data_IF_349845199254
#
_entry.id   IF_349845199254
#
_cell.length_a   1.000
_cell.length_b   1.000
_cell.length_c   1.000
_cell.angle_alpha   90.00
_cell.angle_beta   90.00
_cell.angle_gamma   90.00
#
_symmetry.space_group_name_H-M   'P 1'
#
loop_
_entity.id
_entity.type
_entity.pdbx_description
1 polymer ?
#
# COMPACT_ATOMS: atom_id res chain seq x y z
N UNK A 1 -32.57 1.61 43.21
CA UNK A 1 -32.28 3.12 42.69
C UNK A 1 -30.41 2.94 43.39
N UNK A 2 -29.66 2.18 42.39
CA UNK A 2 -28.13 2.63 42.90
C UNK A 2 -27.89 2.25 41.61
N UNK A 3 -26.55 3.66 42.19
CA UNK A 3 -25.81 4.33 40.72
C UNK A 3 -24.99 3.52 40.08
N UNK A 4 -25.68 3.61 38.84
CA UNK A 4 -24.40 3.00 37.29
C UNK A 4 -23.05 3.95 37.13
N UNK A 5 -23.05 4.98 38.05
CA UNK A 5 -21.80 5.60 38.26
C UNK A 5 -20.77 4.97 37.20
N UNK A 6 -21.14 4.35 35.96
CA UNK A 6 -19.79 3.48 34.61
C UNK A 6 -18.89 4.62 34.90
N UNK A 7 -17.78 5.00 35.43
CA UNK A 7 -16.23 5.09 35.16
C UNK A 7 -16.07 5.20 33.90
N UNK A 8 -16.10 6.15 32.86
CA UNK A 8 -15.99 6.03 31.55
C UNK A 8 -14.28 5.88 31.77
N UNK A 9 -13.63 4.55 30.92
CA UNK A 9 -12.11 4.70 30.22
C UNK A 9 -11.78 5.98 30.12
N UNK A 10 -10.57 6.56 31.52
CA UNK A 10 -9.99 7.67 30.99
C UNK A 10 -9.25 7.39 29.81
N UNK A 11 -9.94 8.03 28.34
CA UNK A 11 -8.51 8.14 27.20
C UNK A 11 -7.14 8.72 27.44
N UNK A 12 -6.21 7.56 27.33
CA UNK A 12 -5.21 8.48 27.35
C UNK A 12 -4.44 9.19 26.35
N UNK A 13 -4.53 10.57 26.46
CA UNK A 13 -4.22 11.73 25.61
C UNK A 13 -3.07 11.90 25.92
N UNK A 14 -1.79 11.44 25.80
CA UNK A 14 -0.66 11.94 25.09
C UNK A 14 0.19 11.02 24.26
N UNK A 15 0.03 12.34 23.11
CA UNK A 15 1.39 11.90 22.44
C UNK A 15 2.99 11.90 22.93
N UNK A 16 3.26 10.96 23.58
CA UNK A 16 4.61 10.78 23.59
C UNK A 16 5.44 10.77 22.44
N UNK A 17 5.59 12.00 22.54
CA UNK A 17 6.27 11.99 21.14
C UNK A 17 7.97 12.36 21.67
N UNK A 18 9.00 11.11 21.73
CA UNK A 18 10.40 11.51 21.72
C UNK A 18 10.26 12.59 21.32
N UNK A 19 11.20 13.87 21.79
CA UNK A 19 11.42 14.97 21.09
C UNK A 19 12.84 14.48 20.54
N UNK A 20 13.92 14.05 20.76
CA UNK A 20 14.91 13.16 19.93
C UNK A 20 14.91 13.13 18.69
N UNK A 21 14.40 11.97 17.95
CA UNK A 21 14.08 11.72 17.36
C UNK A 21 13.09 12.27 16.29
N UNK A 22 12.62 13.24 16.70
CA UNK A 22 11.31 14.38 16.42
C UNK A 22 12.26 15.34 15.62
N UNK A 23 13.09 15.83 16.72
CA UNK A 23 14.22 16.79 16.38
C UNK A 23 15.08 16.66 15.38
N UNK A 24 15.71 15.60 15.08
CA UNK A 24 17.21 14.89 14.33
C UNK A 24 15.77 14.68 13.09
N UNK A 25 14.83 14.43 13.07
CA UNK A 25 14.30 14.21 11.28
C UNK A 25 13.66 15.67 10.75
N UNK A 26 13.59 16.70 11.53
CA UNK A 26 13.41 18.23 11.23
C UNK A 26 14.49 18.44 11.03
N UNK A 27 16.10 18.46 11.77
CA UNK A 27 16.90 18.64 11.26
C UNK A 27 17.18 18.11 9.76
N UNK A 28 17.20 17.18 9.84
CA UNK A 28 17.84 16.23 8.50
C UNK A 28 16.89 16.86 7.23
N UNK A 29 15.28 16.85 7.43
CA UNK A 29 14.74 17.64 6.39
C UNK A 29 14.74 19.13 6.01
N UNK A 30 15.38 19.81 7.01
CA UNK A 30 15.52 21.31 6.96
C UNK A 30 16.98 21.68 6.41
N UNK A 31 17.94 20.48 6.75
CA UNK A 31 19.30 20.06 6.09
C UNK A 31 19.38 20.39 4.62
N UNK A 32 18.66 19.19 4.45
CA UNK A 32 18.62 18.36 3.09
C UNK A 32 17.58 19.47 2.57
N UNK A 33 16.59 20.16 2.52
CA UNK A 33 15.96 21.22 1.87
C UNK A 33 16.59 22.34 1.72
N UNK A 34 17.97 23.06 2.46
CA UNK A 34 18.39 24.33 2.51
C UNK A 34 19.67 23.75 1.41
N UNK A 35 20.42 22.74 1.99
CA UNK A 35 21.00 21.67 0.69
C UNK A 35 21.24 21.68 -0.67
N UNK A 36 19.70 21.24 -0.86
CA UNK A 36 19.16 21.02 -2.30
C UNK A 36 18.67 22.30 -2.90
N UNK A 37 18.62 23.05 -2.17
CA UNK A 37 17.96 24.54 -2.38
C UNK A 37 19.54 25.50 -3.06
N UNK A 38 20.36 25.40 -2.13
CA UNK A 38 21.37 26.07 -2.76
C UNK A 38 22.47 25.19 -3.53
N UNK A 39 22.29 23.95 -4.31
CA UNK A 39 23.06 22.76 -4.77
C UNK A 39 22.83 22.50 -6.15
N UNK A 40 21.32 22.49 -6.61
CA UNK A 40 19.86 21.90 -7.43
C UNK A 40 19.62 22.90 -7.74
N UNK A 41 18.40 23.42 -6.98
CA UNK A 41 16.79 24.11 -7.46
C UNK A 41 16.29 24.59 -6.40
N UNK A 42 15.96 25.48 -6.37
CA UNK A 42 14.36 25.25 -5.26
C UNK A 42 13.36 24.18 -5.35
N UNK A 43 12.95 24.01 -6.78
CA UNK A 43 11.71 22.74 -7.28
C UNK A 43 12.39 21.95 -6.43
N UNK A 44 14.09 20.90 -6.59
CA UNK A 44 14.30 19.95 -5.73
C UNK A 44 13.93 19.88 -4.27
N UNK A 45 14.69 20.72 -3.46
CA UNK A 45 13.78 21.34 -2.65
C UNK A 45 12.35 21.09 -1.61
N UNK A 46 11.70 21.35 -2.98
CA UNK A 46 10.23 21.73 -2.89
C UNK A 46 9.32 20.13 -2.87
N UNK A 47 10.33 19.54 -3.92
CA UNK A 47 10.06 18.09 -3.99
C UNK A 47 10.45 17.23 -3.03
N UNK A 48 11.43 17.33 -2.55
CA UNK A 48 11.72 17.07 -1.07
C UNK A 48 10.88 17.37 0.13
N UNK A 49 10.34 18.32 0.45
CA UNK A 49 9.40 18.37 1.52
C UNK A 49 8.42 17.50 0.64
N UNK A 50 8.00 17.68 -0.10
CA UNK A 50 6.41 16.91 -0.56
C UNK A 50 6.81 15.47 -0.35
N UNK A 51 7.87 14.70 -0.50
CA UNK A 51 8.70 13.89 -0.42
C UNK A 51 8.25 13.31 0.96
N UNK A 52 9.00 14.07 2.01
CA UNK A 52 9.08 14.10 3.57
C UNK A 52 7.80 13.73 4.12
N UNK A 53 6.88 15.12 3.65
CA UNK A 53 5.30 14.97 4.45
C UNK A 53 4.71 14.12 3.44
N UNK A 54 4.73 13.66 2.14
CA UNK A 54 4.36 11.77 2.23
C UNK A 54 4.18 10.73 2.74
N UNK A 55 5.72 10.96 3.26
CA UNK A 55 6.21 9.36 4.03
C UNK A 55 5.57 9.84 5.45
N UNK A 56 5.74 10.85 5.48
CA UNK A 56 4.82 10.97 7.23
C UNK A 56 3.54 10.90 7.02
N UNK A 57 2.97 11.15 5.96
CA UNK A 57 1.32 10.38 6.05
C UNK A 57 1.24 8.93 5.67
N UNK A 58 2.21 8.48 5.13
CA UNK A 58 2.05 7.02 5.05
C UNK A 58 2.50 6.30 6.04
N UNK A 59 3.33 6.93 7.07
CA UNK A 59 3.50 6.17 8.25
C UNK A 59 2.22 6.34 8.79
N UNK A 60 1.91 7.42 9.04
CA UNK A 60 0.80 7.34 10.39
C UNK A 60 -0.63 6.47 9.46
N UNK A 61 -0.67 6.41 8.09
CA UNK A 61 -1.94 6.14 7.28
C UNK A 61 -2.17 4.48 7.50
N UNK A 62 -0.94 3.63 7.86
CA UNK A 62 -0.51 2.61 8.36
C UNK A 62 -1.31 1.80 6.83
N UNK A 63 -1.38 2.35 5.67
CA UNK A 63 -2.07 1.94 4.64
C UNK A 63 -0.90 0.76 3.50
N UNK A 64 -1.39 -0.07 3.46
CA UNK A 64 -0.85 -1.53 3.40
C UNK A 64 -1.60 -1.90 1.99
N UNK A 65 -1.56 -2.14 1.05
CA UNK A 65 -2.21 -2.45 -0.23
C UNK A 65 -2.62 -4.01 0.14
N UNK A 66 -1.55 -4.76 0.87
CA UNK A 66 -1.34 -6.33 0.68
C UNK A 66 -2.87 -6.84 2.11
N UNK A 67 -2.81 -5.76 3.19
CA UNK A 67 -3.07 -6.03 4.27
C UNK A 67 -4.51 -5.97 4.36
N UNK A 68 -5.18 -4.59 3.85
CA UNK A 68 -6.24 -4.49 3.56
C UNK A 68 -7.15 -5.40 2.95
N UNK A 69 -6.29 -5.83 1.28
CA UNK A 69 -7.28 -7.15 1.35
C UNK A 69 -7.47 -8.21 1.69
N UNK A 70 -6.08 -8.96 2.59
CA UNK A 70 -6.28 -9.74 3.42
C UNK A 70 -7.26 -9.78 4.20
N UNK A 71 -7.44 -8.77 5.93
CA UNK A 71 -8.35 -8.24 6.64
C UNK A 71 -9.65 -8.47 5.66
N UNK A 72 -10.05 -8.00 4.69
CA UNK A 72 -11.34 -7.86 4.07
C UNK A 72 -11.57 -9.50 3.45
N UNK A 73 -10.69 -10.64 3.11
CA UNK A 73 -10.72 -11.99 2.79
C UNK A 73 -11.40 -12.52 3.97
N UNK A 74 -10.25 -12.63 5.12
CA UNK A 74 -10.14 -13.14 6.20
C UNK A 74 -11.40 -13.02 7.15
N UNK A 75 -11.51 -11.68 7.24
CA UNK A 75 -12.36 -11.00 8.41
C UNK A 75 -13.60 -10.56 7.42
N UNK A 76 -14.13 -10.23 6.83
CA UNK A 76 -15.43 -9.35 5.92
C UNK A 76 -15.11 -8.24 6.14
N UNK A 77 -13.85 -7.52 6.98
CA UNK A 77 -14.04 -6.22 7.10
C UNK A 77 -13.36 -4.77 5.85
N UNK A 78 -14.32 -4.57 5.44
CA UNK A 78 -13.51 -3.45 3.79
C UNK A 78 -13.29 -2.08 4.61
N UNK A 79 -13.44 -1.86 5.09
CA UNK A 79 -12.70 -0.70 5.57
C UNK A 79 -11.35 -0.47 5.16
N UNK A 80 -10.42 -1.07 4.83
CA UNK A 80 -9.14 -0.57 4.26
C UNK A 80 -9.46 -0.37 2.79
N UNK A 81 -10.32 -1.56 1.97
CA UNK A 81 -10.64 -1.62 0.85
C UNK A 81 -11.56 -0.64 0.38
N UNK A 82 -12.33 0.20 1.05
CA UNK A 82 -12.43 1.36 1.26
C UNK A 82 -11.94 2.76 1.25
N UNK A 83 -11.56 2.59 2.25
CA UNK A 83 -10.19 3.87 1.72
C UNK A 83 -9.01 3.87 0.69
N UNK A 84 -9.18 3.09 0.10
CA UNK A 84 -8.01 2.62 -1.75
C UNK A 84 -8.86 3.11 -2.44
N UNK A 85 -10.42 3.06 -2.40
CA UNK A 85 -10.95 3.28 -3.19
C UNK A 85 -11.42 4.77 -3.25
N UNK A 86 -11.49 5.35 -1.98
CA UNK A 86 -11.88 6.87 -1.95
C UNK A 86 -10.43 7.36 -2.09
N UNK A 87 -9.39 7.28 -1.93
CA UNK A 87 -8.32 7.35 -2.08
C UNK A 87 -7.84 7.32 -3.53
N UNK A 88 -8.45 6.63 -4.42
CA UNK A 88 -8.25 6.48 -6.01
C UNK A 88 -9.11 7.50 -6.46
N UNK A 89 -10.17 7.39 -6.09
CA UNK A 89 -11.11 8.32 -6.27
C UNK A 89 -10.72 10.05 -6.25
N UNK A 90 -10.32 9.87 -5.44
CA UNK A 90 -9.82 11.14 -5.03
C UNK A 90 -8.61 12.07 -6.02
N UNK A 91 -7.63 10.75 -6.20
CA UNK A 91 -6.29 11.20 -6.77
C UNK A 91 -6.74 11.58 -8.41
N UNK A 92 -7.77 10.67 -8.86
CA UNK A 92 -8.59 11.01 -10.34
C UNK A 92 -9.05 12.32 -10.70
N UNK A 93 -9.89 12.58 -9.30
CA UNK A 93 -10.77 13.88 -9.33
C UNK A 93 -9.66 15.27 -9.40
N UNK A 94 -8.27 14.74 -8.60
CA UNK A 94 -7.25 15.96 -8.30
C UNK A 94 -6.80 16.23 -9.86
N UNK A 95 -6.36 14.78 -10.50
CA UNK A 95 -5.04 14.86 -10.90
C UNK A 95 -5.83 14.52 -12.53
N UNK A 96 -6.89 14.23 -12.98
CA UNK A 96 -7.86 14.08 -14.18
C UNK A 96 -8.28 15.71 -14.85
N UNK A 97 -8.63 16.69 -13.86
CA UNK A 97 -8.38 17.95 -14.86
C UNK A 97 -7.07 18.57 -14.81
N UNK A 98 -6.29 18.26 -13.98
CA UNK A 98 -4.83 18.96 -14.18
C UNK A 98 -4.62 18.46 -15.44
N UNK A 99 -4.65 16.91 -15.73
CA UNK A 99 -4.21 16.61 -17.09
C UNK A 99 -4.32 16.75 -18.26
N UNK A 100 -6.26 17.38 -17.82
CA UNK A 100 -6.90 17.83 -19.10
C UNK A 100 -6.32 19.39 -19.55
N UNK A 101 -5.65 19.95 -18.62
CA UNK A 101 -5.33 21.55 -18.61
C UNK A 101 -4.32 21.51 -19.48
N UNK A 102 -3.16 19.85 -19.47
CA UNK A 102 -2.20 20.24 -20.55
C UNK A 102 -1.03 20.52 -19.69
N UNK A 103 -1.37 21.60 -18.99
CA UNK A 103 -0.22 22.41 -18.22
C UNK A 103 -0.79 22.70 -16.95
N UNK A 104 0.47 23.10 -16.15
CA UNK A 104 0.02 23.57 -14.49
C UNK A 104 0.97 24.43 -14.67
N UNK A 105 0.71 26.13 -13.66
CA UNK A 105 1.46 26.38 -13.34
C UNK A 105 2.93 26.76 -15.02
N UNK A 106 2.53 26.91 -16.04
CA UNK A 106 3.17 27.23 -16.92
C UNK A 106 3.98 26.11 -17.37
N UNK A 107 3.94 24.54 -16.74
CA UNK A 107 4.73 23.33 -17.11
C UNK A 107 3.91 22.58 -17.93
N UNK A 108 4.67 21.81 -18.74
CA UNK A 108 3.65 20.54 -19.58
C UNK A 108 2.83 19.65 -18.49
N UNK A 109 1.98 19.34 -18.24
CA UNK A 109 1.42 18.22 -17.45
C UNK A 109 1.17 17.43 -18.34
N UNK A 110 1.62 16.42 -18.26
CA UNK A 110 1.26 15.35 -19.66
C UNK A 110 1.33 13.68 -18.64
N UNK A 111 0.34 12.93 -18.59
CA UNK A 111 0.36 11.31 -18.08
C UNK A 111 1.53 10.90 -18.94
N UNK A 112 2.06 10.23 -18.14
CA UNK A 112 3.09 8.98 -18.41
C UNK A 112 2.32 7.63 -18.84
N UNK A 113 1.55 7.58 -20.14
CA UNK A 113 0.62 6.58 -20.28
C UNK A 113 1.86 5.52 -21.32
N UNK A 114 2.09 4.67 -20.66
CA UNK A 114 2.85 3.36 -21.01
C UNK A 114 1.57 2.08 -21.64
N UNK A 115 1.70 1.08 -23.04
CA UNK A 115 1.20 0.41 -22.67
C UNK A 115 1.82 -0.90 -22.00
N UNK A 116 0.71 -2.11 -21.13
CA UNK A 116 0.92 -3.10 -20.28
C UNK A 116 1.24 -3.96 -20.72
N UNK A 117 2.81 -4.16 -20.89
CA UNK A 117 3.49 -4.80 -21.30
C UNK A 117 3.98 -6.11 -20.58
N UNK A 118 4.65 -7.17 -21.07
CA UNK A 118 5.14 -7.93 -19.90
C UNK A 118 5.78 -7.44 -19.19
N UNK A 119 7.11 -6.85 -19.27
CA UNK A 119 7.54 -6.48 -18.48
C UNK A 119 6.53 -5.90 -17.14
N UNK A 120 5.81 -5.20 -17.25
CA UNK A 120 4.82 -5.02 -16.05
C UNK A 120 4.49 -6.00 -15.24
N UNK A 121 4.07 -7.41 -15.84
CA UNK A 121 3.50 -8.63 -15.14
C UNK A 121 4.84 -9.08 -14.27
N UNK A 122 5.78 -8.97 -14.95
CA UNK A 122 7.02 -9.77 -14.76
C UNK A 122 7.62 -8.80 -13.23
N UNK A 123 7.73 -7.84 -13.45
CA UNK A 123 8.30 -6.69 -12.31
C UNK A 123 7.25 -6.76 -11.57
N UNK A 124 5.82 -6.67 -11.60
CA UNK A 124 4.91 -6.85 -10.67
C UNK A 124 4.82 -8.13 -9.59
N UNK A 125 5.35 -9.20 -10.50
CA UNK A 125 5.12 -10.40 -9.71
C UNK A 125 6.41 -10.70 -9.40
N UNK A 126 7.45 -10.17 -9.25
CA UNK A 126 8.67 -10.01 -8.39
C UNK A 126 8.80 -9.49 -7.17
N UNK A 127 8.21 -7.64 -7.48
CA UNK A 127 8.21 -7.32 -6.31
C UNK A 127 6.89 -7.56 -5.54
N UNK A 128 5.65 -8.26 -5.45
CA UNK A 128 4.99 -9.19 -4.57
C UNK A 128 5.89 -10.25 -4.07
N UNK A 129 6.60 -10.79 -4.38
CA UNK A 129 7.62 -12.24 -4.22
C UNK A 129 8.55 -11.02 -3.00
N UNK A 130 9.24 -9.63 -3.19
CA UNK A 130 9.57 -8.85 -2.21
C UNK A 130 9.46 -8.31 -1.17
N UNK A 131 7.57 -8.39 -1.61
CA UNK A 131 6.78 -7.76 -0.21
C UNK A 131 6.88 -8.91 0.90
N UNK A 132 6.32 -10.50 0.16
CA UNK A 132 6.46 -11.73 1.35
C UNK A 132 7.67 -12.11 1.58
N UNK A 133 8.79 -12.03 1.06
CA UNK A 133 10.15 -12.11 1.42
C UNK A 133 10.68 -10.83 2.13
N UNK A 134 10.30 -10.15 2.47
CA UNK A 134 10.86 -8.93 3.21
C UNK A 134 11.55 -8.78 3.99
N UNK A 135 11.47 -10.00 5.24
CA UNK A 135 12.07 -9.50 6.46
C UNK A 135 12.45 -10.99 7.13
N UNK A 136 12.27 -12.61 6.75
CA UNK A 136 12.17 -13.57 7.23
C UNK A 136 12.66 -14.59 6.45
N UNK A 137 13.55 -15.57 6.66
CA UNK A 137 13.80 -17.12 6.41
C UNK A 137 12.84 -18.02 6.31
N UNK A 138 11.60 -18.00 7.01
CA UNK A 138 9.79 -18.48 7.31
C UNK A 138 9.00 -17.48 6.00
N UNK A 139 9.36 -16.48 5.68
CA UNK A 139 8.79 -15.99 4.47
C UNK A 139 9.20 -16.80 3.05
N UNK A 140 10.03 -17.17 2.88
CA UNK A 140 10.65 -17.74 1.58
C UNK A 140 10.72 -19.58 1.70
N UNK A 141 10.79 -20.17 2.97
CA UNK A 141 10.31 -21.67 2.99
C UNK A 141 8.57 -21.51 3.06
N UNK A 142 8.15 -20.60 3.45
CA UNK A 142 6.12 -20.61 3.67
C UNK A 142 5.95 -20.49 2.26
N UNK A 143 6.91 -19.65 1.02
CA UNK A 143 6.53 -19.77 -0.09
C UNK A 143 6.78 -21.08 -1.09
N UNK A 144 7.96 -21.83 -0.66
CA UNK A 144 8.20 -23.20 -1.18
C UNK A 144 7.19 -23.91 -0.59
N UNK A 145 6.74 -23.87 0.82
CA UNK A 145 6.08 -25.19 1.08
C UNK A 145 4.38 -24.94 0.60
N UNK A 146 3.80 -23.59 0.67
CA UNK A 146 2.66 -23.47 0.29
C UNK A 146 2.57 -23.69 -1.40
N UNK A 147 3.55 -23.44 -2.01
CA UNK A 147 3.56 -23.97 -3.85
C UNK A 147 3.74 -25.35 -4.04
N UNK A 148 4.50 -26.54 -3.47
CA UNK A 148 4.73 -27.80 -2.93
C UNK A 148 3.48 -28.49 -2.20
N UNK A 149 2.32 -27.84 -1.29
CA UNK A 149 1.48 -27.88 -1.30
C UNK A 149 0.16 -28.02 -1.77
N UNK A 150 0.25 -26.91 -2.54
CA UNK A 150 -1.00 -26.32 -3.42
C UNK A 150 -0.84 -27.69 -4.51
N UNK A 151 0.48 -28.51 -5.13
CA UNK A 151 0.63 -29.71 -6.09
C UNK A 151 0.48 -30.28 -5.86
N UNK A 152 0.60 -30.74 -4.22
CA UNK A 152 0.48 -32.25 -3.94
C UNK A 152 -0.66 -32.39 -3.11
N UNK A 153 -1.75 -31.27 -3.03
CA UNK A 153 -3.05 -31.14 -2.84
C UNK A 153 -4.00 -31.15 -3.88
N UNK A 154 -3.57 -31.10 -4.99
CA UNK A 154 -4.45 -31.00 -6.41
C UNK A 154 -4.19 -32.20 -6.75
N UNK A 155 -2.48 -33.03 -6.72
CA UNK A 155 -2.72 -34.17 -6.73
C UNK A 155 -3.08 -35.26 -6.18
N UNK A 156 -3.73 -34.79 -5.05
CA UNK A 156 -4.33 -35.81 -4.01
C UNK A 156 -5.37 -35.46 -4.19
N UNK A 157 -6.36 -34.74 -4.82
CA UNK A 157 -7.67 -34.49 -4.92
C UNK A 157 -8.81 -35.66 -5.26
N UNK A 158 -7.91 -36.85 -6.55
CA UNK A 158 -8.58 -37.38 -7.26
C UNK A 158 -8.83 -38.51 -6.06
N UNK A 159 -7.75 -38.54 -4.65
CA UNK A 159 -7.78 -39.68 -3.56
C UNK A 159 -9.06 -39.31 -3.20
N UNK A 160 -9.48 -38.59 -2.66
CA UNK A 160 -10.63 -37.96 -2.30
C UNK A 160 -11.96 -37.32 -2.52
N UNK A 161 -11.66 -38.44 -3.89
CA UNK A 161 -13.22 -38.04 -4.66
C UNK A 161 -13.91 -36.49 -4.64
N UNK A 162 -13.01 -35.67 -4.59
CA UNK A 162 -13.05 -34.27 -5.02
C UNK A 162 -12.99 -33.74 -6.48
N UNK A 163 -13.26 -34.52 -6.99
CA UNK A 163 -13.39 -34.62 -8.53
C UNK A 163 -14.24 -33.26 -8.98
N UNK A 164 -13.66 -32.33 -9.39
CA UNK A 164 -14.00 -31.15 -10.00
C UNK A 164 -15.56 -31.75 -11.47
N UNK A 165 -16.94 -31.80 -11.10
CA UNK A 165 -17.81 -32.19 -11.95
C UNK A 165 -17.51 -31.20 -13.20
N UNK A 166 -17.18 -32.19 -14.12
CA UNK A 166 -16.58 -31.24 -15.42
C UNK A 166 -17.74 -30.94 -16.00
N UNK A 167 -18.12 -29.50 -15.99
CA UNK A 167 -19.56 -29.72 -16.94
C UNK A 167 -19.78 -29.92 -18.39
N UNK A 168 -20.79 -30.91 -18.30
CA UNK A 168 -20.97 -31.92 -19.41
C UNK A 168 -20.78 -30.47 -20.75
N UNK A 169 -19.75 -30.72 -21.48
CA UNK A 169 -19.90 -29.48 -22.95
C UNK A 169 -21.01 -30.39 -23.22
N UNK A 170 -22.19 -29.20 -23.27
CA UNK A 170 -23.41 -29.37 -24.10
C UNK A 170 -22.85 -29.38 -25.94
N UNK A 171 -22.44 -29.95 -26.43
CA UNK A 171 -22.69 -29.28 -27.85
C UNK A 171 -23.60 -28.84 -28.12
N UNK A 172 -23.03 -27.94 -29.02
CA UNK A 172 -23.99 -27.88 -30.35
C UNK A 172 -23.26 -28.50 -31.85
#
# INVERSE_FOLDING_TARGET
MSDLSTSLPRVPRRFDTDPKPLGAALVLIALGTVCLAQTASGRQAALYLVGALLGMSLYHAAFGFTSAWRVFIADGRGAGLRAQMLMLARGVLLFFPALQAGTLFGQPFVGLVGPAGTSILVGAFILGIGIVSSGSLHGWLWLAAAFAGNVLGTRLRPAFGLEVERLRSTGC
#
